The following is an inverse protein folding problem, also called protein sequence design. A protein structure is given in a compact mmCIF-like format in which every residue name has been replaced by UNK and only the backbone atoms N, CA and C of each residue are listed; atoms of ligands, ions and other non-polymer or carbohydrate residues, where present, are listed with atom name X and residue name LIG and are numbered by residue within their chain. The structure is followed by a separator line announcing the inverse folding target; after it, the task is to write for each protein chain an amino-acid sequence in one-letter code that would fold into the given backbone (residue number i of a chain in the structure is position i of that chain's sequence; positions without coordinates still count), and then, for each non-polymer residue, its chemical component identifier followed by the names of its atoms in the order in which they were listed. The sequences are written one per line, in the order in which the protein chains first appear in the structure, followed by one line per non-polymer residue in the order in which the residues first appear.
data_IF_930758130681
#
_entry.id   IF_930758130681
#
_cell.length_a   1.000
_cell.length_b   1.000
_cell.length_c   1.000
_cell.angle_alpha   90.00
_cell.angle_beta   90.00
_cell.angle_gamma   90.00
#
_symmetry.space_group_name_H-M   'P 1'
#
loop_
_entity.id
_entity.type
_entity.pdbx_description
1 polymer ?
#
# COMPACT_ATOMS: atom_id res chain seq x y z
N UNK A 1 -6.34 -2.14 20.72
CA UNK A 1 -6.73 -3.22 19.97
C UNK A 1 -5.43 -3.55 18.97
N UNK A 2 -5.04 -4.92 19.54
CA UNK A 2 -3.77 -4.93 17.92
C UNK A 2 -4.17 -4.81 16.22
N UNK A 3 -3.64 -3.44 15.95
CA UNK A 3 -3.70 -2.95 14.57
C UNK A 3 -2.69 -4.06 14.00
N UNK A 4 -2.81 -4.66 13.15
CA UNK A 4 -2.24 -5.53 12.20
C UNK A 4 -1.48 -6.61 12.98
N UNK A 5 -2.68 -7.69 13.69
CA UNK A 5 -2.53 -9.10 13.91
C UNK A 5 -1.62 -10.10 13.30
N UNK A 6 -0.37 -9.75 12.44
CA UNK A 6 0.44 -10.42 11.55
C UNK A 6 -0.36 -9.81 10.21
N UNK A 7 -1.33 -8.82 9.69
CA UNK A 7 -2.13 -9.33 8.63
C UNK A 7 -1.14 -8.09 7.96
N UNK A 8 -0.01 -7.33 8.26
CA UNK A 8 0.93 -6.45 7.83
C UNK A 8 0.14 -5.43 6.87
N UNK A 9 -0.04 -5.32 5.89
CA UNK A 9 -0.99 -3.91 4.91
C UNK A 9 -2.16 -4.49 4.45
N UNK A 10 -2.59 -5.82 4.86
CA UNK A 10 -3.73 -6.43 4.22
C UNK A 10 -5.12 -5.60 4.51
N UNK A 11 -6.05 -5.14 3.46
CA UNK A 11 -7.05 -4.56 3.33
C UNK A 11 -7.09 -3.15 3.83
N UNK A 12 -7.53 -2.74 4.88
CA UNK A 12 -7.72 -0.85 5.47
C UNK A 12 -6.36 -0.85 6.72
N UNK A 13 -5.35 -1.93 6.93
CA UNK A 13 -4.64 -1.84 8.04
C UNK A 13 -3.69 -1.17 7.47
N UNK A 14 -2.68 -1.26 6.49
CA UNK A 14 -2.01 0.01 6.13
C UNK A 14 -2.21 1.26 6.27
N UNK A 15 -3.03 1.74 5.83
CA UNK A 15 -3.96 3.20 5.72
C UNK A 15 -3.90 3.75 7.31
N UNK A 16 -4.52 2.27 8.55
CA UNK A 16 -4.76 2.58 9.68
C UNK A 16 -3.18 2.99 10.30
N UNK A 17 -2.45 2.50 9.89
CA UNK A 17 -0.93 2.33 10.19
C UNK A 17 -0.53 3.32 10.27
N UNK A 18 -0.28 4.02 8.98
CA UNK A 18 0.38 5.20 8.64
C UNK A 18 -0.46 6.36 9.37
N UNK A 19 -1.73 6.37 9.33
CA UNK A 19 -2.74 7.03 10.04
C UNK A 19 -2.37 7.49 11.77
N UNK A 20 -1.83 6.04 12.03
CA UNK A 20 -1.24 6.12 13.79
C UNK A 20 0.10 6.53 13.45
N UNK A 21 1.27 6.44 13.30
CA UNK A 21 2.14 6.96 13.02
C UNK A 21 2.33 8.75 12.46
N UNK A 22 1.41 9.00 12.26
CA UNK A 22 1.12 10.52 12.03
C UNK A 22 0.35 10.74 12.89
N UNK A 23 -0.57 10.60 13.80
CA UNK A 23 -1.24 10.98 15.36
C UNK A 23 0.10 10.60 16.40
N UNK A 24 1.11 9.69 16.14
CA UNK A 24 2.52 9.75 17.05
C UNK A 24 3.02 10.77 16.92
N UNK A 25 3.78 11.49 15.41
CA UNK A 25 4.60 12.52 15.02
C UNK A 25 3.87 13.62 15.74
N UNK A 26 2.94 13.61 15.85
CA UNK A 26 1.90 14.90 16.26
C UNK A 26 2.63 14.92 18.17
N UNK A 27 1.93 13.82 18.22
CA UNK A 27 2.24 13.93 20.21
C UNK A 27 4.27 14.07 20.22
N UNK A 28 4.92 13.77 19.63
CA UNK A 28 6.24 14.14 19.74
C UNK A 28 6.51 15.30 19.14
N UNK A 29 5.83 15.78 18.96
CA UNK A 29 6.60 17.49 18.26
C UNK A 29 6.99 17.43 17.12
N UNK A 30 6.90 16.25 16.33
CA UNK A 30 7.43 15.97 14.61
C UNK A 30 6.67 16.98 13.71
N UNK A 31 5.08 16.96 13.62
CA UNK A 31 3.91 17.61 12.92
C UNK A 31 3.49 18.43 14.28
N UNK A 32 2.81 19.69 13.07
CA UNK A 32 2.01 20.20 13.56
C UNK A 32 0.27 19.52 13.73
N UNK A 33 0.30 19.18 12.71
CA UNK A 33 -1.34 18.86 12.52
C UNK A 33 -1.26 17.65 11.41
N UNK A 34 -2.22 16.62 10.85
CA UNK A 34 -2.54 15.86 9.70
C UNK A 34 -3.08 17.27 8.75
N UNK A 35 -1.97 17.48 7.16
CA UNK A 35 -2.31 18.03 6.44
C UNK A 35 -3.08 17.82 5.50
N UNK A 36 -3.79 18.05 4.33
CA UNK A 36 -4.25 17.75 2.88
C UNK A 36 -3.12 17.11 1.90
N UNK A 37 -1.82 17.47 2.34
CA UNK A 37 -0.94 16.81 1.26
C UNK A 37 -0.57 14.65 2.18
N UNK A 38 -0.91 14.62 3.35
CA UNK A 38 -0.97 13.40 3.97
C UNK A 38 -1.74 12.82 3.41
N UNK A 39 -3.16 12.99 3.87
CA UNK A 39 -4.11 12.52 3.12
C UNK A 39 -3.43 12.07 1.19
N UNK A 40 -3.52 13.47 0.67
CA UNK A 40 -3.59 13.33 -0.83
C UNK A 40 -1.90 12.17 -1.10
N UNK A 41 -0.62 11.72 -0.18
CA UNK A 41 0.29 10.94 -0.18
C UNK A 41 -0.55 9.58 0.12
N UNK A 42 -0.85 9.01 1.10
CA UNK A 42 -1.68 8.08 1.15
C UNK A 42 -2.56 7.23 0.65
N UNK A 43 -3.54 8.27 -0.67
CA UNK A 43 -4.17 7.76 -1.61
C UNK A 43 -3.09 7.65 -2.66
N UNK A 44 -2.06 8.06 -2.86
CA UNK A 44 -1.10 8.00 -4.26
C UNK A 44 -0.28 6.79 -3.40
N UNK A 45 -0.23 6.60 -2.16
CA UNK A 45 1.00 5.07 -1.88
C UNK A 45 -0.07 4.39 -1.68
N UNK A 46 -1.05 4.36 -1.63
CA UNK A 46 -2.28 2.79 -1.13
C UNK A 46 -2.72 2.84 -2.22
N UNK A 47 -3.32 3.00 -3.45
CA UNK A 47 -3.94 3.52 -4.51
C UNK A 47 -3.09 3.45 -5.82
N UNK A 48 -2.63 4.45 -6.25
CA UNK A 48 -2.54 4.74 -7.39
C UNK A 48 -0.90 4.51 -7.72
N UNK A 49 0.04 3.89 -6.79
CA UNK A 49 1.21 3.80 -7.16
C UNK A 49 0.80 2.10 -7.20
N UNK A 50 0.38 1.30 -6.52
CA UNK A 50 0.42 -0.29 -7.05
C UNK A 50 -0.44 0.18 -7.88
N UNK A 51 -1.87 0.13 -8.47
CA UNK A 51 -2.69 0.22 -9.30
C UNK A 51 -1.80 0.36 -10.65
N UNK A 52 -0.59 1.32 -10.61
CA UNK A 52 0.30 1.38 -12.18
C UNK A 52 1.93 0.62 -11.74
N UNK A 53 2.12 0.09 -10.53
CA UNK A 53 3.79 -0.85 -10.24
C UNK A 53 3.45 -1.90 -10.88
N UNK A 54 1.96 -2.44 -10.20
CA UNK A 54 1.51 -3.98 -10.65
C UNK A 54 1.93 -4.32 -11.96
N UNK A 55 0.49 -4.10 -12.91
CA UNK A 55 1.05 -4.05 -14.03
C UNK A 55 2.24 -4.06 -14.88
N UNK A 56 3.02 -2.92 -14.37
CA UNK A 56 4.17 -2.84 -15.10
C UNK A 56 5.24 -3.73 -14.69
N UNK A 57 5.26 -4.27 -13.60
CA UNK A 57 5.89 -5.42 -13.32
C UNK A 57 5.51 -6.52 -13.63
N UNK A 58 4.18 -6.82 -14.09
CA UNK A 58 3.66 -8.23 -14.23
C UNK A 58 4.51 -7.83 -16.15
N UNK A 59 3.77 -7.29 -16.32
CA UNK A 59 4.38 -6.98 -17.77
C UNK A 59 6.08 -7.41 -18.31
N UNK A 60 6.75 -6.59 -17.24
CA UNK A 60 8.24 -6.99 -17.32
C UNK A 60 8.65 -8.55 -17.02
N UNK A 61 7.85 -9.05 -16.25
CA UNK A 61 7.68 -10.30 -15.38
C UNK A 61 7.89 -11.47 -16.88
N UNK A 62 6.39 -11.31 -17.36
CA UNK A 62 6.01 -11.89 -18.72
C UNK A 62 6.84 -11.37 -19.68
N UNK A 63 7.97 -10.40 -20.14
CA UNK A 63 8.49 -10.22 -21.03
C UNK A 63 9.96 -11.45 -21.15
N UNK A 64 10.08 -11.19 -19.50
CA UNK A 64 11.37 -12.42 -18.69
C UNK A 64 10.84 -14.03 -19.19
N UNK A 65 9.51 -14.04 -19.59
CA UNK A 65 9.23 -15.67 -19.50
C UNK A 65 8.63 -16.28 -18.41
N UNK A 66 9.00 -15.29 -17.23
CA UNK A 66 8.62 -15.63 -16.08
C UNK A 66 7.04 -15.93 -15.55
N UNK A 67 5.97 -15.54 -16.08
CA UNK A 67 4.52 -15.28 -16.00
C UNK A 67 4.18 -15.67 -17.32
N UNK A 68 3.88 -17.14 -17.81
CA UNK A 68 3.02 -17.66 -18.63
C UNK A 68 1.22 -17.24 -18.63
N UNK A 69 0.49 -16.96 -20.01
CA UNK A 69 -0.89 -17.20 -20.15
C UNK A 69 -1.48 -17.86 -19.27
N UNK A 70 -2.10 -17.90 -17.96
CA UNK A 70 -3.01 -18.86 -17.01
C UNK A 70 -2.25 -18.79 -15.69
N UNK A 71 -1.27 -18.26 -15.82
CA UNK A 71 -0.56 -18.50 -14.30
C UNK A 71 -1.23 -18.05 -13.34
N UNK A 72 -1.89 -16.93 -13.55
CA UNK A 72 -2.68 -16.62 -12.52
C UNK A 72 -3.99 -16.78 -12.46
N UNK A 73 -4.97 -17.87 -12.86
CA UNK A 73 -5.52 -18.49 -13.59
C UNK A 73 -6.15 -19.22 -12.28
N UNK A 74 -7.10 -19.11 -11.56
CA UNK A 74 -7.67 -20.42 -10.57
C UNK A 74 -8.41 -21.56 -11.78
N UNK A 75 -7.45 -22.46 -11.82
CA UNK A 75 -8.06 -23.73 -12.18
C UNK A 75 -9.30 -23.94 -11.53
N UNK A 76 -10.42 -24.38 -12.10
CA UNK A 76 -11.52 -24.50 -11.30
C UNK A 76 -11.33 -26.06 -11.54
#
# INVERSE_FOLDING_TARGET
APVSSGMGTCGFVGQLGVYSGWVSDIQNGLKESITAADWTGLILVSFVLPAILCPLFAMLLRRAGLIKDGDMTLQR
#
